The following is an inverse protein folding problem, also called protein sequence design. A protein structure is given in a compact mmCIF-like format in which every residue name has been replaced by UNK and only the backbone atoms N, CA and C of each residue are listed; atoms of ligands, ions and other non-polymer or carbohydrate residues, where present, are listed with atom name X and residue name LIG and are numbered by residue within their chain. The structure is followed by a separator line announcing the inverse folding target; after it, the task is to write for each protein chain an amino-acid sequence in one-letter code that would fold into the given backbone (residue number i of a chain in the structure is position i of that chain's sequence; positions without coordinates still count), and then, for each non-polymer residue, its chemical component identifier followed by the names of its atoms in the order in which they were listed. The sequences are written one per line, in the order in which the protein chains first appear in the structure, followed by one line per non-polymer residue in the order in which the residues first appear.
data_IF_409366509111
#
_entry.id   IF_409366509111
#
_cell.length_a   1.000
_cell.length_b   1.000
_cell.length_c   1.000
_cell.angle_alpha   90.00
_cell.angle_beta   90.00
_cell.angle_gamma   90.00
#
_symmetry.space_group_name_H-M   'P 1'
#
loop_
_entity.id
_entity.type
_entity.pdbx_description
1 polymer ?
#
# COMPACT_ATOMS: atom_id res chain seq x y z
N UNK A 1 -7.62 0.64 24.06
CA UNK A 1 -6.79 -0.12 22.88
C UNK A 1 -6.79 0.36 21.97
N UNK A 2 -5.42 0.19 21.51
CA UNK A 2 -5.18 0.66 19.60
C UNK A 2 -5.43 -0.48 18.80
N UNK A 3 -6.38 -0.22 17.68
CA UNK A 3 -6.90 -1.24 16.28
C UNK A 3 -6.38 -0.71 15.25
N UNK A 4 -6.04 -1.22 14.22
CA UNK A 4 -5.48 -1.02 13.24
C UNK A 4 -6.66 -1.50 12.11
N UNK A 5 -7.28 -1.07 11.60
CA UNK A 5 -8.61 -1.95 11.00
C UNK A 5 -7.96 -1.59 8.91
N UNK A 6 -8.11 -2.29 8.52
CA UNK A 6 -8.09 -2.07 7.10
C UNK A 6 -8.95 -3.29 6.03
N UNK A 7 -9.38 -3.00 4.64
CA UNK A 7 -10.20 -3.71 3.84
C UNK A 7 -9.27 -4.52 3.11
N UNK A 8 -7.92 -4.17 3.35
CA UNK A 8 -6.70 -5.31 2.34
C UNK A 8 -6.82 -7.32 3.17
N UNK A 9 -6.60 -7.57 2.68
CA UNK A 9 -6.55 -9.24 2.64
C UNK A 9 -5.07 -9.81 2.29
N UNK A 10 -4.76 -10.95 2.62
CA UNK A 10 -3.52 -11.37 2.15
C UNK A 10 -2.30 -10.45 2.17
N UNK A 11 -1.99 -10.43 1.26
CA UNK A 11 -0.25 -9.66 0.77
C UNK A 11 -0.43 -7.88 2.07
N UNK A 12 -1.41 -7.38 1.10
CA UNK A 12 -1.49 -6.32 2.30
C UNK A 12 -2.03 -5.78 3.63
N UNK A 13 -2.59 -7.57 4.12
CA UNK A 13 -2.91 -7.32 5.77
C UNK A 13 -1.60 -7.85 6.02
N UNK A 14 -0.60 -8.67 5.81
CA UNK A 14 0.12 -8.93 6.41
C UNK A 14 1.30 -7.35 6.13
N UNK A 15 1.34 -7.07 5.04
CA UNK A 15 2.15 -5.84 5.05
C UNK A 15 1.75 -5.01 6.85
N UNK A 16 0.78 -4.71 7.03
CA UNK A 16 -0.29 -4.33 8.19
C UNK A 16 0.39 -5.04 9.64
N UNK A 17 0.22 -6.25 9.31
CA UNK A 17 0.85 -6.99 10.24
C UNK A 17 2.63 -6.72 10.72
N UNK A 18 3.15 -6.63 9.51
CA UNK A 18 4.61 -6.12 9.91
C UNK A 18 4.75 -4.77 10.52
N UNK A 19 3.85 -4.19 10.32
CA UNK A 19 4.01 -2.61 10.51
C UNK A 19 3.82 -2.51 12.53
N UNK A 20 2.54 -3.33 12.63
CA UNK A 20 2.46 -3.82 14.11
C UNK A 20 3.39 -4.47 14.37
N UNK A 21 3.76 -5.26 14.04
CA UNK A 21 5.25 -5.93 14.64
C UNK A 21 6.67 -5.48 14.69
N UNK A 22 7.18 -4.76 13.81
CA UNK A 22 8.34 -4.12 13.30
C UNK A 22 8.43 -2.74 14.15
N UNK A 23 7.12 -2.05 14.13
CA UNK A 23 7.15 -0.33 14.28
C UNK A 23 6.74 -0.56 15.85
N UNK A 24 5.44 -1.19 16.38
CA UNK A 24 4.80 -0.95 17.45
C UNK A 24 4.91 -2.09 18.57
N UNK A 25 5.77 -2.63 18.11
CA UNK A 25 6.41 -4.11 19.00
C UNK A 25 4.78 -4.97 19.64
N UNK A 26 4.15 -5.05 18.53
CA UNK A 26 2.96 -6.11 18.63
C UNK A 26 1.70 -5.25 19.75
N UNK A 27 1.72 -3.82 19.77
CA UNK A 27 0.70 -2.83 20.81
C UNK A 27 -0.92 -2.90 20.28
N UNK A 28 -0.65 -2.89 18.59
CA UNK A 28 -2.46 -2.66 17.93
C UNK A 28 -2.98 -4.23 17.71
N UNK A 29 -3.90 -3.78 17.25
CA UNK A 29 -5.01 -5.35 17.23
C UNK A 29 -5.42 -5.20 15.69
N UNK A 30 -3.95 -5.62 14.65
CA UNK A 30 -4.78 -5.46 13.32
C UNK A 30 -5.11 -6.49 13.11
N UNK A 31 -6.71 -5.88 11.86
CA UNK A 31 -7.64 -6.35 11.64
C UNK A 31 -7.89 -6.54 10.15
N UNK A 32 -8.33 -7.15 9.54
CA UNK A 32 -9.16 -6.94 8.15
C UNK A 32 -10.02 -7.00 8.26
N UNK A 33 -11.03 -6.02 7.71
CA UNK A 33 -12.61 -6.12 7.78
C UNK A 33 -13.11 -6.50 6.00
N UNK A 34 -11.85 -7.23 5.23
CA UNK A 34 -12.28 -7.61 3.64
C UNK A 34 -12.86 -6.45 2.71
N UNK A 35 -13.25 -5.36 3.23
CA UNK A 35 -13.72 -4.22 1.86
C UNK A 35 -13.93 -2.73 2.96
N UNK A 36 -14.00 -1.71 2.16
CA UNK A 36 -14.47 -0.61 2.80
C UNK A 36 -15.61 -0.74 3.58
N UNK A 37 -16.49 -1.11 2.55
CA UNK A 37 -18.29 -1.48 3.09
C UNK A 37 -17.89 -2.58 4.48
N UNK A 38 -17.39 -3.30 4.63
CA UNK A 38 -16.61 -3.93 6.06
C UNK A 38 -16.62 -2.86 6.81
N UNK A 39 -15.49 -1.97 7.07
CA UNK A 39 -15.01 -1.36 7.64
C UNK A 39 -16.10 -0.26 8.17
N UNK A 40 -17.08 -0.06 6.96
CA UNK A 40 -18.30 0.91 7.72
C UNK A 40 -19.34 0.27 8.22
N UNK A 41 -19.44 -0.84 7.93
CA UNK A 41 -20.26 -1.96 8.77
C UNK A 41 -19.98 -1.90 10.53
N UNK A 42 -18.71 -2.21 10.75
CA UNK A 42 -17.68 -2.30 11.80
C UNK A 42 -17.82 -1.10 12.64
N UNK A 43 -17.79 -0.01 11.76
CA UNK A 43 -17.89 1.27 12.67
C UNK A 43 -19.33 1.73 13.04
N UNK A 44 -20.22 1.20 12.13
CA UNK A 44 -21.61 1.55 12.61
C UNK A 44 -22.13 0.51 14.02
N UNK A 45 -21.68 -0.64 13.94
CA UNK A 45 -21.48 -0.93 15.26
C UNK A 45 -21.12 -0.80 16.43
N UNK A 46 -20.05 -0.09 16.54
CA UNK A 46 -18.97 0.27 17.57
C UNK A 46 -19.98 1.33 18.45
N UNK A 47 -19.29 0.61 19.48
CA UNK A 47 -20.04 1.17 21.05
C UNK A 47 -18.98 2.62 20.80
N UNK A 48 -19.22 4.01 20.36
CA UNK A 48 -17.89 4.44 20.51
C UNK A 48 -18.18 5.57 22.09
N UNK A 49 -18.34 4.84 23.21
CA UNK A 49 -18.38 5.25 24.39
C UNK A 49 -16.92 4.87 25.13
N UNK A 50 -16.14 3.69 24.24
CA UNK A 50 -15.12 3.33 24.83
C UNK A 50 -13.92 3.90 24.23
N UNK A 51 -13.06 3.71 25.19
CA UNK A 51 -11.47 4.33 24.98
C UNK A 51 -10.32 4.03 24.46
N UNK A 52 -11.01 3.25 23.20
CA UNK A 52 -10.35 2.58 21.94
C UNK A 52 -10.18 3.56 21.24
N UNK A 53 -9.36 3.65 20.72
CA UNK A 53 -8.75 4.17 19.49
C UNK A 53 -8.70 3.48 17.96
N UNK A 54 -9.20 3.52 17.07
CA UNK A 54 -9.06 3.10 15.40
C UNK A 54 -8.43 3.75 14.88
N UNK A 55 -7.25 3.40 13.81
CA UNK A 55 -6.67 3.48 12.69
C UNK A 55 -7.31 2.83 11.73
N UNK A 56 -7.71 3.75 10.73
CA UNK A 56 -7.50 3.44 9.63
C UNK A 56 -7.45 3.18 8.52
N UNK A 57 -6.73 2.02 8.13
CA UNK A 57 -6.52 2.40 6.57
C UNK A 57 -7.44 1.78 5.41
N UNK A 58 -7.58 2.62 4.21
CA UNK A 58 -8.90 2.42 3.47
C UNK A 58 -8.23 3.28 2.52
N UNK A 59 -8.44 2.15 1.39
CA UNK A 59 -8.49 2.72 -0.24
C UNK A 59 -8.93 3.95 -0.09
N UNK A 60 -8.31 5.17 -0.68
CA UNK A 60 -8.74 6.42 -1.01
C UNK A 60 -8.91 6.54 -2.26
N UNK A 61 -9.58 6.24 -3.08
CA UNK A 61 -9.70 6.17 -4.73
C UNK A 61 -11.12 7.57 -5.62
N UNK A 62 -10.11 8.72 -5.27
CA UNK A 62 -11.14 9.69 -5.93
C UNK A 62 -11.81 9.82 -7.03
N UNK A 63 -10.96 8.65 -7.95
CA UNK A 63 -11.92 8.52 -9.26
C UNK A 63 -12.73 7.19 -9.29
N UNK A 64 -13.16 6.99 -7.80
CA UNK A 64 -13.55 5.53 -7.80
C UNK A 64 -15.38 6.50 -7.30
N UNK A 65 -16.13 6.31 -7.91
CA UNK A 65 -17.95 7.43 -7.13
C UNK A 65 -18.03 6.44 -6.21
N UNK A 66 -17.79 4.91 -6.43
CA UNK A 66 -18.18 3.80 -4.97
C UNK A 66 -17.72 4.55 -3.98
N UNK A 67 -16.11 4.07 -4.10
CA UNK A 67 -15.32 4.55 -2.95
C UNK A 67 -15.24 5.72 -2.61
N UNK A 68 -15.26 6.64 -3.01
CA UNK A 68 -15.77 8.11 -2.23
C UNK A 68 -16.92 8.40 -1.78
N UNK A 69 -17.98 7.57 -2.00
CA UNK A 69 -19.03 8.06 -1.35
C UNK A 69 -18.67 7.18 0.00
N UNK A 70 -18.26 6.24 0.02
CA UNK A 70 -17.66 5.20 1.08
C UNK A 70 -17.11 6.13 2.50
N UNK A 71 -15.94 6.84 1.60
CA UNK A 71 -15.09 6.93 1.99
C UNK A 71 -15.46 9.06 2.78
N UNK A 72 -16.67 9.89 2.29
CA UNK A 72 -17.44 10.38 3.01
C UNK A 72 -18.02 9.86 4.09
N UNK A 73 -18.69 8.94 3.77
CA UNK A 73 -19.42 8.15 5.20
C UNK A 73 -18.36 7.82 6.35
N UNK A 74 -17.09 7.61 5.81
CA UNK A 74 -15.83 7.36 6.53
C UNK A 74 -15.83 8.65 7.90
N UNK A 75 -15.73 9.86 6.52
CA UNK A 75 -15.09 11.04 7.22
C UNK A 75 -16.59 11.60 7.91
N UNK A 76 -17.38 10.89 7.83
CA UNK A 76 -18.39 11.97 8.63
C UNK A 76 -18.46 11.25 10.16
N UNK A 77 -17.96 9.57 10.26
CA UNK A 77 -18.02 8.73 11.48
C UNK A 77 -16.56 9.52 12.27
N UNK A 78 -15.17 9.74 11.40
CA UNK A 78 -14.42 10.40 12.02
C UNK A 78 -14.38 11.34 12.63
N UNK A 79 -15.31 12.61 12.15
CA UNK A 79 -15.56 14.06 12.45
C UNK A 79 -16.09 13.90 13.97
N UNK A 80 -17.15 13.08 13.93
CA UNK A 80 -18.06 12.94 15.21
C UNK A 80 -17.68 11.59 16.35
N UNK A 81 -16.52 11.48 15.86
CA UNK A 81 -15.73 10.34 16.97
C UNK A 81 -14.93 10.72 17.88
N UNK A 82 -14.80 11.69 18.43
CA UNK A 82 -13.97 12.68 18.85
C UNK A 82 -12.75 12.64 19.01
N UNK A 83 -11.84 11.75 18.14
CA UNK A 83 -10.39 11.75 17.54
C UNK A 83 -10.36 9.99 18.10
N UNK A 84 -11.41 9.60 18.08
CA UNK A 84 -11.12 7.79 18.31
C UNK A 84 -10.76 6.52 17.04
N UNK A 85 -11.58 7.75 16.21
CA UNK A 85 -11.63 6.91 14.48
C UNK A 85 -11.00 7.67 13.84
N UNK A 86 -9.68 7.65 12.98
CA UNK A 86 -8.47 8.10 12.62
C UNK A 86 -7.64 7.56 11.31
N UNK A 87 -8.26 7.89 9.91
CA UNK A 87 -8.47 7.45 9.10
C UNK A 87 -6.60 7.89 8.44
N UNK A 88 -6.31 6.95 7.57
CA UNK A 88 -4.78 6.88 7.57
C UNK A 88 -5.17 7.49 5.61
N UNK A 89 -3.86 8.89 5.72
CA UNK A 89 -4.09 9.57 4.80
C UNK A 89 -3.48 8.55 3.54
N UNK A 90 -3.94 7.62 2.59
CA UNK A 90 -3.20 6.57 1.42
C UNK A 90 -4.07 6.65 0.60
N UNK A 91 -3.89 6.36 -0.28
CA UNK A 91 -4.32 5.64 -1.97
C UNK A 91 -4.79 4.31 -1.43
N UNK A 92 -3.79 3.33 -1.78
CA UNK A 92 -4.14 1.77 -1.53
C UNK A 92 -2.35 1.14 -1.12
N UNK A 93 -2.55 0.22 -0.30
CA UNK A 93 -1.21 -0.39 -0.17
C UNK A 93 -0.27 -0.56 -1.15
N UNK A 94 -1.02 -1.13 -2.71
CA UNK A 94 0.28 -1.05 -3.44
C UNK A 94 0.65 -0.27 -4.17
N UNK A 95 0.54 1.31 -3.75
CA UNK A 95 0.75 3.04 -4.06
C UNK A 95 1.62 2.73 -2.99
N UNK A 96 2.01 2.19 -1.51
CA UNK A 96 2.86 2.91 -1.17
C UNK A 96 4.05 1.72 -1.17
N UNK A 97 3.92 0.58 -1.83
CA UNK A 97 4.87 -0.35 -2.00
C UNK A 97 5.51 0.49 -3.50
N UNK A 98 4.50 1.07 -4.01
CA UNK A 98 5.28 1.81 -5.77
C UNK A 98 5.87 3.03 -5.25
N UNK A 99 6.04 3.80 -4.12
CA UNK A 99 6.59 4.76 -3.98
C UNK A 99 7.88 4.88 -3.37
N UNK A 100 8.16 3.29 -2.85
CA UNK A 100 9.81 3.20 -2.16
C UNK A 100 10.73 3.19 -3.08
N UNK A 101 11.47 3.99 -2.97
CA UNK A 101 12.70 4.71 -3.92
C UNK A 101 13.27 3.37 -4.39
N UNK A 102 13.55 2.59 -3.56
CA UNK A 102 14.26 1.32 -3.59
C UNK A 102 13.95 -0.01 -4.18
N UNK A 103 12.50 0.40 -4.41
CA UNK A 103 11.52 -0.79 -5.01
C UNK A 103 12.15 -0.99 -6.25
N UNK A 104 12.76 -0.32 -7.51
CA UNK A 104 13.75 -1.08 -8.26
C UNK A 104 14.99 -2.09 -8.01
N UNK A 105 15.65 -1.24 -7.55
CA UNK A 105 16.78 -2.00 -6.64
C UNK A 105 16.63 -3.22 -6.33
N UNK A 106 15.72 -3.13 -5.33
CA UNK A 106 15.72 -4.45 -4.32
C UNK A 106 15.06 -5.55 -5.44
N UNK A 107 13.78 -5.34 -5.95
CA UNK A 107 12.96 -6.30 -7.04
C UNK A 107 14.17 -7.06 -7.58
N UNK A 108 15.07 -5.93 -8.27
CA UNK A 108 15.71 -6.10 -9.66
C UNK A 108 14.75 -6.59 -10.47
N UNK A 109 13.69 -5.66 -11.22
CA UNK A 109 12.69 -5.53 -11.84
C UNK A 109 13.68 -5.03 -13.51
N UNK A 110 14.12 -5.36 -14.35
CA UNK A 110 14.70 -4.80 -15.77
C UNK A 110 13.49 -4.34 -16.79
N UNK A 111 12.17 -4.09 -16.28
CA UNK A 111 11.27 -3.83 -17.21
C UNK A 111 10.98 -1.74 -16.89
N UNK A 112 12.49 -1.66 -17.94
CA UNK A 112 12.72 -0.33 -18.16
C UNK A 112 11.61 1.10 -18.71
N UNK A 113 10.44 0.10 -19.50
CA UNK A 113 9.18 1.00 -19.85
C UNK A 113 8.39 0.67 -18.29
N UNK A 114 8.18 0.00 -17.80
CA UNK A 114 7.65 0.51 -16.30
C UNK A 114 7.94 1.29 -15.37
N UNK A 115 9.46 0.99 -15.28
CA UNK A 115 10.02 1.52 -14.53
C UNK A 115 10.10 3.17 -14.73
N UNK A 116 10.25 3.75 -16.15
CA UNK A 116 10.03 4.78 -16.61
C UNK A 116 8.85 5.22 -16.60
N UNK A 117 7.35 4.31 -16.34
CA UNK A 117 6.04 4.82 -16.20
C UNK A 117 5.59 5.23 -14.51
N UNK A 118 6.50 4.46 -14.03
CA UNK A 118 6.22 4.65 -12.30
C UNK A 118 6.42 6.22 -12.21
N UNK A 119 7.86 6.41 -12.42
CA UNK A 119 8.76 7.78 -12.76
C UNK A 119 7.14 8.81 -13.12
N UNK A 120 6.82 8.98 -13.79
CA UNK A 120 6.16 9.52 -15.10
C UNK A 120 4.79 9.55 -13.96
N UNK A 121 4.07 8.17 -13.37
CA UNK A 121 2.95 8.07 -13.05
C UNK A 121 3.35 8.85 -11.28
N UNK A 122 3.98 8.58 -10.65
CA UNK A 122 3.93 9.31 -9.38
C UNK A 122 4.80 10.61 -9.12
N UNK A 123 5.37 11.29 -10.19
CA UNK A 123 5.08 12.38 -10.14
C UNK A 123 3.69 13.49 -10.57
N UNK A 124 3.33 12.80 -11.22
CA UNK A 124 1.57 13.08 -11.56
C UNK A 124 1.01 12.67 -10.67
N UNK A 125 1.06 12.34 -9.50
CA UNK A 125 -0.07 12.00 -8.06
C UNK A 125 0.30 13.07 -7.03
N UNK A 126 -1.49 13.27 -7.12
CA UNK A 126 -1.45 14.88 -6.22
C UNK A 126 -3.27 14.55 -5.99
N UNK A 127 -3.33 14.70 -4.52
CA UNK A 127 -4.77 14.58 -3.89
C UNK A 127 -5.30 13.38 -4.09
N UNK A 128 -4.45 12.20 -4.11
CA UNK A 128 -4.63 11.02 -4.29
C UNK A 128 -5.43 10.60 -5.81
N UNK A 129 -5.25 11.44 -6.90
CA UNK A 129 -5.64 11.11 -8.15
C UNK A 129 -4.22 11.18 -9.08
N UNK A 130 -4.42 10.34 -10.16
CA UNK A 130 -3.24 10.77 -11.23
C UNK A 130 -3.79 11.49 -11.98
N UNK A 131 -3.05 12.81 -11.99
CA UNK A 131 -2.92 14.23 -13.25
C UNK A 131 -2.71 13.85 -14.51
N UNK A 132 -3.41 13.43 -14.89
CA UNK A 132 -3.16 12.84 -16.54
C UNK A 132 -2.51 14.31 -17.73
N UNK A 133 -2.67 15.42 -16.95
CA UNK A 133 -2.46 16.47 -17.59
C UNK A 133 -0.81 16.95 -17.98
N UNK A 134 0.01 16.13 -16.81
CA UNK A 134 1.35 16.71 -16.29
C UNK A 134 1.83 15.51 -16.43
N UNK A 135 1.29 14.36 -17.05
CA UNK A 135 1.80 13.72 -18.15
C UNK A 135 2.24 13.50 -19.95
N UNK A 136 3.11 13.88 -19.76
CA UNK A 136 4.17 14.04 -21.22
C UNK A 136 4.44 12.78 -22.25
N UNK A 137 4.87 11.49 -21.35
CA UNK A 137 4.92 10.63 -21.90
C UNK A 137 3.71 9.75 -22.75
N UNK A 138 3.92 9.80 -23.96
CA UNK A 138 3.14 9.42 -24.65
C UNK A 138 2.92 7.69 -24.53
N UNK A 139 3.86 6.94 -24.29
CA UNK A 139 3.59 5.45 -23.98
C UNK A 139 3.26 5.65 -22.49
N UNK A 140 3.42 6.01 -21.65
CA UNK A 140 2.83 6.39 -19.99
C UNK A 140 0.95 6.29 -20.41
N UNK A 141 0.71 7.82 -21.18
CA UNK A 141 -0.33 8.07 -21.61
C UNK A 141 -1.11 6.74 -22.15
N UNK A 142 -0.55 5.76 -23.09
CA UNK A 142 -0.96 5.16 -23.73
C UNK A 142 -1.46 3.54 -22.77
N UNK A 143 -0.32 3.59 -21.82
CA UNK A 143 -0.51 2.59 -21.11
C UNK A 143 -2.06 2.91 -19.89
N UNK A 144 -2.09 4.27 -19.90
CA UNK A 144 -3.27 4.38 -18.74
C UNK A 144 -4.47 4.55 -19.21
N UNK A 145 -4.81 4.60 -20.83
CA UNK A 145 -5.63 4.54 -21.51
C UNK A 145 -5.96 3.04 -21.59
N UNK A 146 -5.39 1.99 -21.61
CA UNK A 146 -5.44 0.38 -21.43
C UNK A 146 -6.52 0.43 -20.71
N UNK A 147 -6.59 1.11 -19.71
CA UNK A 147 -7.53 0.74 -17.93
C UNK A 147 -9.05 0.99 -18.64
N UNK A 148 -9.47 -0.52 -18.86
CA UNK A 148 -11.04 -0.55 -19.78
C UNK A 148 -12.29 0.55 -18.20
N UNK A 149 -11.84 0.66 -17.21
CA UNK A 149 -12.16 1.19 -16.07
C UNK A 149 -10.54 1.51 -15.45
N UNK A 150 -10.85 2.99 -15.76
CA UNK A 150 -9.47 3.81 -15.22
C UNK A 150 -9.61 4.10 -13.32
N UNK A 151 -8.34 3.73 -12.33
CA UNK A 151 -9.06 3.74 -11.09
C UNK A 151 -7.63 4.49 -11.20
N UNK A 152 -7.00 5.15 -9.96
CA UNK A 152 -5.68 5.67 -9.46
C UNK A 152 -5.40 4.55 -8.92
N UNK A 153 -6.10 3.74 -8.19
CA UNK A 153 -6.02 2.51 -7.18
C UNK A 153 -5.47 1.08 -7.95
N UNK A 154 -6.25 1.18 -9.77
CA UNK A 154 -5.71 0.27 -10.91
C UNK A 154 -4.19 0.12 -11.24
N UNK A 155 -4.35 1.20 -11.42
CA UNK A 155 -2.35 1.58 -11.89
C UNK A 155 -1.56 1.67 -11.05
N UNK A 156 -1.78 1.64 -9.70
CA UNK A 156 -1.10 1.36 -8.83
C UNK A 156 -0.83 0.08 -8.77
N UNK A 157 -1.84 -0.96 -8.27
CA UNK A 157 -1.75 -2.13 -8.26
C UNK A 157 -1.19 -2.71 -9.40
N UNK A 158 -1.58 -2.84 -10.82
CA UNK A 158 -0.93 -3.17 -11.98
C UNK A 158 0.43 -2.63 -11.91
N UNK A 159 0.69 -1.72 -11.93
CA UNK A 159 2.28 -1.18 -12.11
C UNK A 159 2.91 -2.01 -10.99
N UNK A 160 2.95 -1.98 -9.42
CA UNK A 160 3.42 -2.59 -8.39
C UNK A 160 3.45 -3.84 -8.84
N UNK A 161 2.72 -4.74 -9.28
CA UNK A 161 2.24 -6.50 -9.85
C UNK A 161 3.45 -6.40 -10.78
N UNK A 162 3.40 -5.73 -11.61
CA UNK A 162 4.62 -6.04 -13.02
C UNK A 162 5.66 -5.89 -12.13
N UNK A 163 6.29 -4.38 -11.61
CA UNK A 163 7.91 -4.79 -10.94
C UNK A 163 8.15 -5.02 -9.65
N UNK A 164 6.65 -6.29 -9.25
CA UNK A 164 7.18 -6.81 -8.26
C UNK A 164 6.76 -8.66 -8.61
N UNK A 165 6.76 -8.93 -9.94
CA UNK A 165 6.08 -10.19 -9.93
C UNK A 165 7.03 -11.37 -9.92
N UNK A 166 8.38 -11.14 -9.59
CA UNK A 166 9.07 -11.96 -9.35
C UNK A 166 8.65 -12.83 -7.61
N UNK A 167 8.70 -14.01 -8.08
CA UNK A 167 7.67 -14.29 -6.73
C UNK A 167 7.80 -14.24 -4.92
N UNK A 168 9.05 -14.24 -5.23
CA UNK A 168 9.92 -13.62 -3.95
C UNK A 168 10.09 -12.12 -3.41
N UNK A 169 9.71 -11.78 -4.13
CA UNK A 169 9.07 -10.31 -3.67
C UNK A 169 7.69 -9.92 -4.66
N UNK A 170 6.88 -10.57 -5.02
CA UNK A 170 5.72 -10.60 -5.01
C UNK A 170 4.53 -9.99 -4.03
N UNK A 171 4.05 -8.72 -4.37
CA UNK A 171 3.22 -8.36 -3.40
C UNK A 171 1.73 -9.19 -3.64
N UNK A 172 1.55 -9.86 -4.40
CA UNK A 172 -0.36 -11.03 -4.78
C UNK A 172 0.72 -12.28 -4.03
N UNK A 173 -0.80 -12.76 -3.19
CA UNK A 173 -0.96 -13.74 -2.53
C UNK A 173 -1.57 -13.81 -1.19
N UNK A 174 -1.20 -14.80 -0.19
CA UNK A 174 -2.02 -14.28 1.66
C UNK A 174 -0.94 -13.72 1.95
N UNK A 175 0.81 -13.87 1.75
CA UNK A 175 1.56 -13.17 2.16
C UNK A 175 2.23 -12.22 1.23
N UNK A 176 3.46 -11.63 1.74
CA UNK A 176 4.30 -10.96 0.85
C UNK A 176 5.29 -11.76 0.87
N UNK A 177 5.71 -11.56 -0.64
CA UNK A 177 6.92 -12.25 -0.70
C UNK A 177 8.18 -11.90 0.22
N UNK A 178 8.61 -13.41 0.21
CA UNK A 178 9.36 -13.46 1.46
C UNK A 178 11.14 -12.85 1.50
N UNK A 179 11.14 -12.40 0.45
CA UNK A 179 12.21 -10.82 -0.01
C UNK A 179 11.77 -9.57 0.62
N UNK A 180 10.86 -9.75 0.84
CA UNK A 180 10.57 -8.27 1.93
C UNK A 180 11.01 -8.13 3.52
N UNK A 181 10.66 -9.68 3.88
CA UNK A 181 10.74 -9.71 5.49
C UNK A 181 11.55 -11.11 6.26
N UNK A 182 12.46 -11.99 4.88
CA UNK A 182 13.44 -12.81 5.55
C UNK A 182 14.57 -12.28 5.15
N UNK A 183 15.74 -13.24 5.52
CA UNK A 183 17.14 -12.90 5.49
C UNK A 183 17.61 -13.15 3.82
N UNK A 184 16.99 -14.25 3.46
CA UNK A 184 17.17 -14.73 2.04
C UNK A 184 16.38 -14.35 0.86
N UNK A 185 17.00 -13.81 0.05
CA UNK A 185 16.87 -12.75 -1.07
C UNK A 185 18.24 -13.15 -2.34
N UNK A 186 18.70 -14.30 -1.67
CA UNK A 186 20.07 -14.96 -3.24
C UNK A 186 18.80 -15.70 -4.03
N UNK A 187 18.98 -16.14 -5.33
CA UNK A 187 18.21 -16.69 -6.05
C UNK A 187 18.99 -18.33 -5.67
N UNK A 188 18.17 -19.55 -5.13
CA UNK A 188 18.87 -20.93 -4.91
C UNK A 188 19.67 -21.46 -6.51
N UNK A 189 18.82 -20.63 -7.45
CA UNK A 189 19.01 -21.18 -8.84
C UNK A 189 20.03 -19.47 -9.64
N UNK A 190 21.24 -19.70 -9.75
CA UNK A 190 22.16 -18.91 -10.69
C UNK A 190 21.86 -19.06 -11.95
N UNK A 191 20.93 -19.82 -12.42
CA UNK A 191 20.11 -19.71 -14.00
C UNK A 191 18.83 -19.37 -14.44
N UNK A 192 18.40 -18.27 -12.80
CA UNK A 192 17.27 -17.29 -12.94
C UNK A 192 17.61 -16.11 -11.92
N UNK A 193 18.39 -15.37 -13.11
CA UNK A 193 18.75 -14.00 -12.53
C UNK A 193 17.56 -12.97 -12.26
N UNK A 194 16.79 -13.36 -11.55
CA UNK A 194 15.69 -12.00 -11.59
C UNK A 194 15.65 -11.95 -9.59
N UNK A 195 16.71 -12.43 -9.22
CA UNK A 195 16.46 -11.37 -7.63
C UNK A 195 16.87 -10.32 -7.72
N UNK A 196 16.65 -9.23 -7.36
CA UNK A 196 17.11 -7.86 -7.06
C UNK A 196 18.03 -8.32 -5.59
N UNK A 197 19.08 -7.02 -5.78
CA UNK A 197 20.26 -7.14 -4.56
C UNK A 197 19.89 -6.07 -3.35
N UNK A 198 18.76 -6.44 -2.36
CA UNK A 198 18.92 -4.98 -1.52
C UNK A 198 20.45 -4.78 -0.75
N UNK A 199 20.64 -3.85 -0.37
CA UNK A 199 21.75 -3.72 0.24
C UNK A 199 21.83 -4.22 1.36
N UNK A 200 20.87 -4.34 1.97
CA UNK A 200 20.10 -4.87 3.25
C UNK A 200 19.71 -6.33 3.12
N UNK A 201 20.32 -7.14 3.86
CA UNK A 201 19.86 -8.96 3.76
C UNK A 201 18.93 -9.02 4.97
N UNK A 202 18.87 -7.94 6.15
CA UNK A 202 18.13 -8.78 7.14
C UNK A 202 16.55 -8.63 7.18
N UNK A 203 15.76 -9.50 7.07
CA UNK A 203 14.36 -9.13 6.65
C UNK A 203 13.61 -8.34 7.24
N UNK A 204 13.97 -7.98 8.49
CA UNK A 204 13.42 -7.04 9.39
C UNK A 204 14.33 -5.66 9.26
N UNK A 205 15.42 -5.66 8.75
CA UNK A 205 16.00 -4.37 8.58
C UNK A 205 15.79 -3.65 6.81
N UNK A 206 15.54 -4.20 6.33
CA UNK A 206 14.36 -4.33 4.87
C UNK A 206 12.92 -3.72 4.75
N UNK A 207 12.37 -4.31 6.20
CA UNK A 207 10.86 -4.46 6.31
C UNK A 207 10.99 -2.61 6.77
N UNK A 208 12.08 -2.24 8.36
CA UNK A 208 12.04 -1.12 8.64
C UNK A 208 12.26 0.30 7.80
N UNK A 209 13.30 -0.24 6.88
CA UNK A 209 13.99 0.65 5.71
C UNK A 209 12.66 1.39 4.90
N UNK A 210 11.43 -0.14 4.15
CA UNK A 210 10.69 0.56 3.81
C UNK A 210 9.61 1.12 4.31
N UNK A 211 9.31 1.09 5.71
CA UNK A 211 8.53 2.09 6.41
C UNK A 211 9.20 3.40 7.22
N UNK A 212 10.42 3.48 7.02
CA UNK A 212 10.98 4.78 7.16
C UNK A 212 11.31 5.75 5.71
N UNK A 213 10.39 5.10 4.31
CA UNK A 213 10.50 5.75 3.15
C UNK A 213 9.43 6.72 3.45
N UNK A 214 9.93 8.04 2.87
CA UNK A 214 8.94 9.14 3.01
C UNK A 214 7.09 8.84 2.86
N UNK A 215 6.84 8.30 2.15
CA UNK A 215 5.54 7.96 1.67
C UNK A 215 5.28 6.67 3.51
N UNK A 216 5.72 6.11 3.28
CA UNK A 216 5.27 5.11 4.42
C UNK A 216 5.48 5.57 6.13
N UNK A 217 6.36 6.64 6.03
CA UNK A 217 6.69 7.33 7.25
C UNK A 217 5.40 8.30 7.83
N UNK A 218 4.91 8.88 6.47
CA UNK A 218 3.98 10.10 6.89
C UNK A 218 2.51 9.21 7.36
N UNK A 219 1.87 8.17 7.14
CA UNK A 219 1.60 7.47 7.08
C UNK A 219 1.67 6.76 9.17
N UNK A 220 2.79 6.01 9.25
CA UNK A 220 2.66 5.32 10.10
C UNK A 220 3.14 6.56 11.64
N UNK A 221 3.57 7.53 11.31
CA UNK A 221 3.73 8.57 12.05
C UNK A 221 2.00 9.18 12.67
N UNK A 222 0.92 9.20 11.96
CA UNK A 222 -0.50 9.21 12.18
C UNK A 222 -1.26 8.30 13.71
N UNK A 223 -0.17 6.74 13.71
CA UNK A 223 -0.77 5.85 14.76
C UNK A 223 0.15 5.82 15.82
#
# INVERSE_FOLDING_TARGET
MKYLWTEDTGAGLHFWELVNRLIFDGTLKVESKFSNQGILDALDDLNLNDEDKYYIAFDYVVDNQDIRNKYRLLKSISNVSDGKVIILDMICFEYLILAFDKLVQWTGSGKTDKIRMREDILAAVENHRINLSKIENEKTLQYLSGFKRFSTERVMKSLTGELTENEKWSIKGKLMGECWYKDCCVSDRPDKNKCGNPEIRDGNEKMKELFQSETINRIISTI
#
